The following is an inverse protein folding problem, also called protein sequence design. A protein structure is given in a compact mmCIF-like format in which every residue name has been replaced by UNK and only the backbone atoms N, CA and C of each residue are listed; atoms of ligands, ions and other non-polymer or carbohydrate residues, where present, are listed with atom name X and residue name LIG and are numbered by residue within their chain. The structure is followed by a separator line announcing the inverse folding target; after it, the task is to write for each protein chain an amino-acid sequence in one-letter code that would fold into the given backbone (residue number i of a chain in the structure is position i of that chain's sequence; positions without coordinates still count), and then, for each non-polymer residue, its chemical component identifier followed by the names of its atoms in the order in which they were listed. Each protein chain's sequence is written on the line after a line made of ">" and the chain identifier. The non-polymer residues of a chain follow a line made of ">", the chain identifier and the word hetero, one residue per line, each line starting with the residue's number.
data_IF_312788376830
#
_entry.id   IF_312788376830
#
_cell.length_a   1.000
_cell.length_b   1.000
_cell.length_c   1.000
_cell.angle_alpha   90.00
_cell.angle_beta   90.00
_cell.angle_gamma   90.00
#
_symmetry.space_group_name_H-M   'P 1'
#
loop_
_entity.id
_entity.type
_entity.pdbx_description
1 polymer ?
#
# COMPACT_ATOMS: atom_id res chain seq x y z
N UNK A 1 1.88 -10.73 -21.22
CA UNK A 1 2.27 -10.90 -20.13
C UNK A 1 1.67 -10.30 -18.91
N UNK A 2 2.13 -10.72 -18.00
CA UNK A 2 1.73 -11.19 -16.35
C UNK A 2 2.44 -9.64 -15.81
N UNK A 3 1.73 -8.66 -15.25
CA UNK A 3 1.96 -7.86 -14.71
C UNK A 3 2.52 -7.98 -13.18
N UNK A 4 3.42 -7.01 -12.72
CA UNK A 4 3.73 -7.37 -11.02
C UNK A 4 3.43 -6.09 -10.74
N UNK A 5 2.57 -6.28 -9.54
CA UNK A 5 1.64 -5.84 -8.33
C UNK A 5 2.34 -5.93 -6.87
N UNK A 6 3.04 -4.51 -6.76
CA UNK A 6 3.72 -4.36 -5.11
C UNK A 6 2.99 -3.54 -4.36
N UNK A 7 2.47 -4.03 -3.25
CA UNK A 7 1.78 -3.44 -2.01
C UNK A 7 2.64 -3.21 -1.04
N UNK A 8 2.78 -2.25 -0.35
CA UNK A 8 3.50 -2.50 1.04
C UNK A 8 2.85 -1.41 2.32
N UNK A 9 2.86 -1.33 3.40
CA UNK A 9 2.21 -0.91 4.35
C UNK A 9 3.67 -0.51 5.47
N UNK A 10 4.73 0.11 5.32
CA UNK A 10 5.80 0.96 5.49
C UNK A 10 5.64 0.97 7.13
N UNK A 11 4.47 1.89 7.60
CA UNK A 11 3.60 1.79 8.78
C UNK A 11 2.41 1.58 9.08
N UNK A 12 1.89 0.35 9.75
CA UNK A 12 0.95 -0.15 10.26
C UNK A 12 0.01 1.12 11.40
N UNK A 13 0.87 1.81 12.18
CA UNK A 13 0.19 2.72 12.92
C UNK A 13 -0.62 4.14 11.89
N UNK A 14 -0.33 4.07 10.88
CA UNK A 14 -0.50 5.15 9.57
C UNK A 14 -1.36 4.54 8.66
N UNK A 15 -1.40 3.43 8.69
CA UNK A 15 -2.72 2.62 7.53
C UNK A 15 -2.63 3.14 6.39
N UNK A 16 -1.24 3.14 5.87
CA UNK A 16 -1.25 3.62 4.63
C UNK A 16 -0.33 3.01 4.02
N UNK A 17 -1.12 2.71 2.70
CA UNK A 17 -0.67 1.49 1.73
C UNK A 17 -0.12 1.77 0.32
N UNK A 18 0.95 2.10 0.11
CA UNK A 18 1.53 2.25 -1.50
C UNK A 18 0.74 0.88 -1.97
N UNK A 19 0.63 1.17 -3.47
CA UNK A 19 0.37 0.15 -4.61
C UNK A 19 1.38 1.00 -6.01
N UNK A 20 1.93 -0.23 -6.52
CA UNK A 20 2.71 -0.15 -8.01
C UNK A 20 2.29 -1.35 -8.92
N UNK A 21 2.26 -0.61 -9.97
CA UNK A 21 1.64 -1.60 -11.01
C UNK A 21 2.41 -1.67 -12.36
N UNK A 22 3.33 -2.77 -12.76
CA UNK A 22 3.84 -2.82 -14.39
C UNK A 22 4.05 -3.51 -14.76
N UNK A 23 4.73 -4.35 -16.27
CA UNK A 23 5.27 -4.87 -16.09
C UNK A 23 6.99 -5.29 -15.18
N UNK A 24 7.19 -6.63 -15.56
CA UNK A 24 8.35 -6.81 -14.40
C UNK A 24 9.50 -5.82 -15.31
N UNK A 25 9.76 -5.48 -16.59
CA UNK A 25 10.92 -4.92 -16.77
C UNK A 25 11.03 -3.39 -16.37
N UNK A 26 9.90 -2.91 -16.30
CA UNK A 26 9.00 -1.83 -15.63
C UNK A 26 9.50 -1.82 -13.98
N UNK A 27 9.08 -2.58 -13.33
CA UNK A 27 8.97 -2.44 -11.94
C UNK A 27 10.82 -2.47 -11.80
N UNK A 28 11.80 -3.40 -12.69
CA UNK A 28 12.75 -3.35 -12.41
C UNK A 28 13.83 -2.23 -12.94
N UNK A 29 13.53 -1.25 -13.90
CA UNK A 29 13.65 0.08 -14.22
C UNK A 29 13.23 1.25 -13.11
N UNK A 30 12.18 0.96 -12.71
CA UNK A 30 12.01 2.08 -11.66
C UNK A 30 12.62 1.72 -10.17
N UNK A 31 12.57 0.15 -10.19
CA UNK A 31 13.96 -0.04 -8.82
C UNK A 31 14.95 0.90 -9.27
N UNK A 32 15.26 0.45 -10.72
CA UNK A 32 16.96 0.63 -10.36
C UNK A 32 16.96 2.27 -10.24
N UNK A 33 16.20 2.96 -11.18
CA UNK A 33 16.53 4.50 -11.16
C UNK A 33 15.83 5.21 -9.81
N UNK A 34 15.00 4.29 -8.58
CA UNK A 34 14.82 4.82 -7.40
C UNK A 34 15.73 5.01 -6.47
N UNK A 35 16.35 3.07 -6.74
CA UNK A 35 17.32 2.72 -5.96
C UNK A 35 18.66 2.76 -6.02
N UNK A 36 19.24 2.44 -7.05
CA UNK A 36 20.62 2.82 -7.56
C UNK A 36 20.79 4.48 -7.70
N UNK A 37 19.95 5.18 -8.07
CA UNK A 37 20.34 6.50 -8.19
C UNK A 37 20.11 7.23 -7.15
N UNK A 38 18.97 7.06 -5.96
CA UNK A 38 18.66 7.59 -5.40
C UNK A 38 19.05 7.23 -3.56
N UNK A 39 19.65 5.68 -3.38
CA UNK A 39 19.55 5.03 -2.34
C UNK A 39 21.05 4.15 -1.91
N UNK A 40 21.27 4.57 -1.34
CA UNK A 40 21.66 3.21 -0.42
C UNK A 40 21.32 3.10 1.01
N UNK A 41 20.84 2.03 1.40
CA UNK A 41 19.81 1.12 2.51
C UNK A 41 19.01 2.18 2.81
N UNK A 42 17.83 1.41 3.89
CA UNK A 42 16.94 1.95 4.79
C UNK A 42 15.52 3.08 4.07
N UNK A 43 14.45 1.76 4.06
CA UNK A 43 12.74 1.76 3.74
C UNK A 43 12.06 3.06 4.05
N UNK A 44 12.52 3.68 5.46
CA UNK A 44 11.49 4.76 6.17
C UNK A 44 12.16 5.91 5.92
N UNK A 45 11.53 6.43 4.77
CA UNK A 45 12.09 7.80 4.47
C UNK A 45 11.19 8.94 5.27
N UNK A 46 10.72 8.92 5.85
CA UNK A 46 9.93 9.78 7.37
C UNK A 46 11.28 10.30 8.23
N UNK A 47 12.42 10.14 8.18
CA UNK A 47 13.34 9.54 9.14
C UNK A 47 14.74 10.00 7.92
N UNK A 48 14.36 10.25 6.85
CA UNK A 48 15.80 10.31 6.18
C UNK A 48 15.58 11.83 5.43
N UNK A 49 16.83 12.18 5.11
CA UNK A 49 17.26 13.26 4.89
C UNK A 49 16.75 14.14 3.56
N UNK A 50 16.49 15.20 3.71
CA UNK A 50 15.75 16.07 2.90
C UNK A 50 16.35 15.92 1.03
N UNK A 51 17.41 15.63 1.12
CA UNK A 51 17.87 15.94 -0.45
C UNK A 51 17.89 14.41 -1.13
N UNK A 52 17.57 12.97 -0.32
CA UNK A 52 17.20 12.04 -0.80
C UNK A 52 15.16 11.74 -0.88
N UNK A 53 14.94 12.59 -0.28
CA UNK A 53 13.39 12.63 -1.04
C UNK A 53 13.29 13.30 -1.94
N UNK A 54 13.87 14.62 -2.38
CA UNK A 54 14.30 15.44 -3.37
C UNK A 54 14.48 14.76 -4.50
N UNK A 55 15.74 13.81 -4.52
CA UNK A 55 16.00 12.97 -5.60
C UNK A 55 15.04 11.75 -6.07
N UNK A 56 14.13 11.28 -5.03
CA UNK A 56 13.08 10.41 -4.94
C UNK A 56 11.64 10.94 -6.14
N UNK A 57 11.46 11.92 -5.05
CA UNK A 57 10.59 13.25 -6.03
C UNK A 57 11.13 13.73 -7.56
N UNK A 58 11.99 13.69 -8.03
CA UNK A 58 12.30 14.65 -9.08
C UNK A 58 12.56 12.90 -10.37
N UNK A 59 12.95 11.76 -9.73
CA UNK A 59 12.97 10.81 -10.51
C UNK A 59 11.23 10.56 -10.74
N UNK A 60 10.72 10.40 -9.68
CA UNK A 60 9.46 10.12 -10.08
C UNK A 60 8.36 11.37 -10.73
N UNK A 61 8.73 12.45 -10.81
CA UNK A 61 8.18 13.31 -11.60
C UNK A 61 8.49 13.16 -12.89
N UNK A 62 9.74 12.34 -13.28
CA UNK A 62 10.09 12.16 -14.83
C UNK A 62 9.63 11.58 -15.13
N UNK A 63 8.45 10.62 -14.91
CA UNK A 63 7.75 9.76 -15.05
C UNK A 63 8.39 8.23 -15.25
N UNK A 64 8.08 7.73 -13.98
CA UNK A 64 8.12 5.83 -14.25
C UNK A 64 7.18 5.04 -14.78
N UNK A 65 7.96 4.19 -15.60
CA UNK A 65 7.15 3.03 -16.36
C UNK A 65 6.10 2.24 -15.08
N UNK A 66 5.31 2.88 -14.37
CA UNK A 66 4.79 2.45 -13.32
C UNK A 66 3.50 3.30 -13.25
N UNK A 67 2.21 2.41 -12.54
CA UNK A 67 1.39 3.04 -12.39
C UNK A 67 1.69 2.93 -10.88
N UNK A 68 0.79 4.32 -9.70
CA UNK A 68 1.32 4.22 -8.76
C UNK A 68 0.01 4.97 -7.76
N UNK A 69 -0.41 4.15 -6.91
CA UNK A 69 -1.37 4.12 -6.31
C UNK A 69 -1.64 4.50 -4.70
N UNK A 70 -1.61 5.71 -2.84
CA UNK A 70 -1.67 5.26 -2.32
C UNK A 70 -3.43 5.01 -1.86
N UNK A 71 -3.28 3.84 -1.04
CA UNK A 71 -4.84 3.64 -0.26
C UNK A 71 -4.55 4.34 1.18
N UNK A 72 -5.21 4.83 2.07
CA UNK A 72 -5.71 5.10 3.11
C UNK A 72 -7.25 4.59 3.74
N UNK A 73 -5.98 3.73 4.56
CA UNK A 73 -7.34 2.09 4.92
C UNK A 73 -7.69 2.36 6.52
N UNK A 74 -6.25 2.65 7.16
CA UNK A 74 -6.14 2.04 8.64
C UNK A 74 -6.47 1.02 9.28
N UNK A 75 -6.47 -0.24 9.30
CA UNK A 75 -6.88 -1.25 9.57
C UNK A 75 -7.02 -1.57 11.03
N UNK A 76 -5.85 -1.25 11.61
CA UNK A 76 -5.66 -0.80 13.25
C UNK A 76 -6.49 -0.35 14.03
N UNK A 77 -6.75 1.64 13.25
CA UNK A 77 -7.48 2.18 14.13
C UNK A 77 -9.05 1.56 13.85
N UNK A 78 -9.48 0.98 13.03
CA UNK A 78 -10.78 0.37 12.79
C UNK A 78 -10.95 -1.05 14.03
N UNK A 79 -9.91 -1.61 13.58
CA UNK A 79 -10.50 -2.82 14.90
C UNK A 79 -10.50 -2.75 16.32
N UNK A 80 -9.27 -1.28 16.46
CA UNK A 80 -9.39 -0.93 17.56
C UNK A 80 -11.24 -0.17 18.01
N UNK A 81 -10.97 0.57 17.01
CA UNK A 81 -12.35 1.66 17.31
C UNK A 81 -13.66 0.60 17.04
N UNK A 82 -13.87 -0.29 16.03
CA UNK A 82 -14.90 -1.19 16.31
C UNK A 82 -14.85 -2.44 17.29
N UNK A 83 -13.76 -3.10 17.48
CA UNK A 83 -13.53 -4.16 18.36
C UNK A 83 -13.82 -3.98 19.83
N UNK A 84 -13.61 -2.22 20.20
CA UNK A 84 -14.09 -2.42 22.16
C UNK A 84 -15.58 -1.78 21.54
N UNK A 85 -16.32 -0.99 20.70
CA UNK A 85 -17.31 -0.96 21.08
C UNK A 85 -18.44 -1.67 20.86
N UNK A 86 -17.91 -3.23 19.74
CA UNK A 86 -18.53 -4.29 19.72
C UNK A 86 -18.43 -5.41 20.60
N UNK A 87 -17.17 -5.51 21.37
CA UNK A 87 -17.03 -6.62 22.06
C UNK A 87 -16.17 -7.45 21.07
N UNK A 88 -15.87 -7.26 20.28
CA UNK A 88 -15.14 -7.99 19.08
C UNK A 88 -13.59 -8.68 19.09
N UNK A 89 -13.21 -9.50 19.00
CA UNK A 89 -11.59 -10.18 18.88
C UNK A 89 -11.00 -8.99 17.52
N UNK A 90 -10.07 -8.20 17.90
CA UNK A 90 -9.39 -7.60 16.94
C UNK A 90 -9.40 -8.29 15.50
N UNK A 91 -8.67 -9.29 16.09
CA UNK A 91 -8.13 -10.28 15.16
C UNK A 91 -9.47 -10.46 14.05
N UNK A 92 -10.63 -10.60 14.27
CA UNK A 92 -11.74 -10.62 13.65
C UNK A 92 -11.82 -10.02 12.56
N UNK A 93 -11.85 -8.12 13.47
CA UNK A 93 -12.24 -6.77 12.44
C UNK A 93 -10.94 -7.08 11.72
N UNK A 94 -9.75 -7.36 12.33
CA UNK A 94 -8.49 -7.17 11.29
C UNK A 94 -8.84 -8.38 9.78
N UNK A 95 -9.39 -9.35 9.86
CA UNK A 95 -10.20 -10.42 9.22
C UNK A 95 -10.85 -9.80 8.19
N UNK A 96 -11.68 -8.89 8.53
CA UNK A 96 -13.05 -8.44 8.00
C UNK A 96 -12.59 -7.32 7.08
N UNK A 97 -11.33 -6.28 7.10
CA UNK A 97 -11.11 -5.26 6.53
C UNK A 97 -9.87 -5.96 5.95
N UNK A 98 -9.38 -6.88 5.96
CA UNK A 98 -8.33 -7.32 5.09
C UNK A 98 -8.89 -8.16 3.39
N UNK A 99 -9.31 -8.70 4.07
CA UNK A 99 -10.79 -9.42 3.41
C UNK A 99 -11.59 -8.62 2.31
N UNK A 100 -11.76 -7.90 2.93
CA UNK A 100 -13.18 -6.49 1.85
C UNK A 100 -11.78 -5.48 1.40
N UNK A 101 -10.77 -5.13 1.61
CA UNK A 101 -9.96 -4.20 0.71
C UNK A 101 -9.06 -5.34 -0.15
N UNK A 102 -8.72 -6.68 -0.05
CA UNK A 102 -8.61 -7.44 -1.33
C UNK A 102 -9.60 -8.08 -2.14
N UNK A 103 -10.97 -7.59 -2.06
CA UNK A 103 -12.12 -7.94 -3.40
C UNK A 103 -11.95 -6.76 -3.79
N UNK A 104 -11.99 -5.24 -2.57
CA UNK A 104 -11.92 -3.88 -3.35
C UNK A 104 -11.20 -4.07 -4.31
N UNK A 105 -9.59 -4.52 -3.81
CA UNK A 105 -8.70 -4.41 -5.02
C UNK A 105 -8.76 -5.25 -6.59
N UNK A 106 -9.78 -6.54 -6.23
CA UNK A 106 -10.29 -7.48 -7.32
C UNK A 106 -11.22 -6.38 -8.19
N UNK A 107 -12.37 -6.04 -7.55
CA UNK A 107 -13.36 -5.39 -8.13
C UNK A 107 -13.17 -3.92 -8.85
N UNK A 108 -12.00 -3.24 -8.36
CA UNK A 108 -11.69 -2.20 -9.72
C UNK A 108 -10.32 -2.10 -10.35
N UNK A 109 -10.10 -3.64 -10.40
CA UNK A 109 -9.12 -3.93 -11.24
C UNK A 109 -7.50 -3.75 -10.78
N UNK A 110 -7.08 -3.10 -9.19
CA UNK A 110 -5.81 -3.18 -8.95
C UNK A 110 -5.48 -4.38 -9.02
N UNK A 111 -6.30 -5.23 -8.56
CA UNK A 111 -5.71 -6.69 -8.64
C UNK A 111 -6.08 -7.91 -9.95
N UNK A 112 -5.60 -8.84 -10.54
CA UNK A 112 -6.42 -9.71 -11.44
C UNK A 112 -5.40 -11.14 -11.04
N UNK A 113 -6.25 -12.23 -11.14
CA UNK A 113 -5.57 -13.56 -11.24
C UNK A 113 -4.34 -13.72 -11.43
N UNK A 114 -3.93 -13.20 -12.71
CA UNK A 114 -2.69 -13.73 -13.34
C UNK A 114 -1.62 -12.72 -13.19
N UNK A 115 -1.59 -11.96 -11.74
CA UNK A 115 -0.76 -10.82 -11.52
C UNK A 115 0.29 -11.74 -10.60
N UNK A 116 1.46 -11.10 -11.06
CA UNK A 116 2.91 -11.75 -10.22
C UNK A 116 2.59 -10.56 -8.87
N UNK A 117 2.26 -10.95 -7.45
CA UNK A 117 1.89 -9.62 -6.00
C UNK A 117 3.23 -10.00 -5.11
N UNK A 118 3.76 -9.20 -5.10
CA UNK A 118 4.63 -8.60 -3.99
C UNK A 118 4.33 -8.01 -2.83
N UNK A 119 4.65 -8.36 -1.68
CA UNK A 119 3.68 -7.82 -0.35
C UNK A 119 4.95 -7.27 0.37
N UNK A 120 4.71 -6.19 1.37
CA UNK A 120 5.85 -6.02 2.72
C UNK A 120 5.54 -6.67 4.02
N UNK A 121 6.49 -7.32 4.64
CA UNK A 121 6.63 -7.93 5.84
C UNK A 121 4.90 -7.89 6.65
N UNK A 122 4.79 -6.50 6.69
CA UNK A 122 3.72 -5.93 7.48
C UNK A 122 2.02 -6.57 6.25
N UNK A 123 2.01 -6.40 5.18
CA UNK A 123 1.00 -6.93 4.55
C UNK A 123 0.96 -8.66 4.15
N UNK A 124 2.05 -8.94 5.10
CA UNK A 124 1.88 -10.64 4.81
C UNK A 124 0.12 -10.91 5.45
N UNK A 125 -0.19 -10.56 6.26
CA UNK A 125 -1.82 -10.96 6.53
C UNK A 125 -2.62 -10.88 5.72
N UNK A 126 -2.34 -10.41 4.25
CA UNK A 126 -3.37 -10.72 3.26
C UNK A 126 -3.03 -11.66 2.59
N UNK A 127 -1.97 -13.06 2.89
CA UNK A 127 -1.58 -14.24 1.98
C UNK A 127 -2.68 -15.37 2.43
N UNK A 128 -3.76 -15.31 3.09
CA UNK A 128 -4.88 -15.89 2.90
C UNK A 128 -5.73 -15.31 2.11
N UNK A 129 -5.76 -14.39 1.47
CA UNK A 129 -6.55 -13.44 0.65
C UNK A 129 -6.16 -13.64 -0.83
N UNK A 130 -4.69 -13.82 -0.92
CA UNK A 130 -4.61 -13.15 -2.28
C UNK A 130 -2.93 -14.35 -2.37
N UNK A 131 -2.67 -14.81 -3.42
CA UNK A 131 -1.62 -15.42 -3.71
C UNK A 131 -0.41 -14.27 -3.95
N UNK A 132 0.52 -14.23 -3.06
CA UNK A 132 1.50 -13.21 -3.15
C UNK A 132 2.57 -13.90 -2.83
N UNK A 133 3.75 -12.89 -2.90
CA UNK A 133 5.43 -13.71 -2.44
C UNK A 133 5.63 -12.32 -0.92
N UNK A 134 6.19 -12.76 -0.59
CA UNK A 134 6.70 -11.34 0.56
C UNK A 134 7.89 -10.46 -0.01
N UNK A 135 8.03 -9.53 0.10
CA UNK A 135 9.43 -8.77 -0.33
C UNK A 135 8.91 -8.34 -1.75
N UNK A 136 10.23 -8.10 -2.43
CA UNK A 136 10.70 -8.18 -4.03
C UNK A 136 10.90 -6.22 -3.74
N UNK A 137 11.15 -6.13 -5.61
CA UNK A 137 10.94 -4.33 -5.99
C UNK A 137 9.95 -4.06 -6.06
N UNK A 138 8.90 -4.64 -6.67
CA UNK A 138 7.63 -3.97 -6.48
C UNK A 138 7.11 -3.81 -5.21
N UNK A 139 7.11 -4.66 -4.34
CA UNK A 139 7.23 -4.24 -2.67
C UNK A 139 8.03 -2.74 -1.83
N UNK A 140 8.79 -3.00 -2.32
CA UNK A 140 9.76 -1.77 -2.34
C UNK A 140 9.54 -0.89 -2.61
N UNK A 141 9.64 -0.61 -3.77
CA UNK A 141 8.80 0.70 -4.64
C UNK A 141 7.72 1.55 -3.43
N UNK A 142 6.33 0.11 -3.65
CA UNK A 142 4.68 0.64 -3.24
C UNK A 142 5.49 1.40 -1.28
N UNK A 143 6.30 0.42 -0.72
CA UNK A 143 7.40 1.34 0.92
C UNK A 143 7.30 2.77 0.25
N UNK A 144 7.96 2.76 -0.79
CA UNK A 144 8.58 4.23 -1.21
C UNK A 144 6.81 5.19 -1.38
N UNK A 145 6.77 4.56 -2.54
CA UNK A 145 4.87 5.66 -2.89
C UNK A 145 4.35 6.18 -1.22
N UNK A 146 4.22 4.49 -0.40
CA UNK A 146 3.38 4.81 0.67
C UNK A 146 3.94 6.18 1.74
N UNK A 147 5.12 6.09 1.34
CA UNK A 147 5.94 7.25 2.67
C UNK A 147 5.83 8.42 1.94
N UNK A 148 5.99 8.94 0.50
CA UNK A 148 6.22 9.96 -0.07
C UNK A 148 5.27 10.87 0.33
N UNK A 149 3.51 10.36 0.12
CA UNK A 149 2.78 10.82 0.62
C UNK A 149 2.50 11.15 1.97
N UNK A 150 3.45 10.11 2.67
CA UNK A 150 3.30 11.01 4.33
C UNK A 150 4.43 12.57 4.74
N UNK A 151 5.94 12.36 3.59
CA UNK A 151 6.36 13.38 3.58
C UNK A 151 5.92 14.63 3.68
N UNK A 152 6.57 15.65 4.61
CA UNK A 152 5.77 17.22 5.38
C UNK A 152 6.45 17.76 4.10
N UNK A 153 6.27 18.44 3.72
CA UNK A 153 6.35 19.48 2.61
C UNK A 153 6.24 19.10 1.08
N UNK A 154 5.86 18.11 0.71
CA UNK A 154 4.95 17.25 -0.70
C UNK A 154 4.23 17.69 -0.75
N UNK A 155 4.24 18.75 -2.14
CA UNK A 155 2.70 18.66 -2.23
C UNK A 155 1.87 17.52 -3.31
N UNK A 156 1.07 16.98 -2.59
CA UNK A 156 0.42 15.34 -3.32
C UNK A 156 -0.32 16.07 -4.89
N UNK A 157 -0.51 16.91 -4.80
CA UNK A 157 -1.79 17.35 -6.14
C UNK A 157 -0.19 17.00 -7.86
N UNK A 158 0.79 17.85 -7.11
CA UNK A 158 1.67 17.17 -8.11
C UNK A 158 2.52 15.90 -8.62
N UNK A 159 1.77 15.08 -7.73
CA UNK A 159 2.59 13.69 -7.50
C UNK A 159 2.26 13.10 -8.74
N UNK A 160 2.65 12.13 -9.83
CA UNK A 160 1.85 11.04 -10.58
C UNK A 160 1.35 10.12 -9.85
N UNK A 161 1.12 10.24 -8.60
CA UNK A 161 0.63 9.22 -7.83
C UNK A 161 -1.20 9.50 -7.01
N UNK A 162 -2.19 8.52 -7.76
CA UNK A 162 -3.44 8.73 -7.49
C UNK A 162 -3.43 8.20 -5.42
N UNK A 163 -4.30 8.85 -4.98
CA UNK A 163 -4.98 9.07 -3.46
C UNK A 163 -6.05 8.53 -3.52
N UNK A 164 -6.58 7.14 -3.00
CA UNK A 164 -8.02 7.24 -2.17
C UNK A 164 -8.02 6.80 -0.56
N UNK A 165 -8.90 7.29 -0.38
CA UNK A 165 -9.58 7.37 0.70
C UNK A 165 -10.41 6.01 0.99
N UNK A 166 -10.18 5.53 1.92
CA UNK A 166 -10.62 3.76 1.85
C UNK A 166 -11.48 3.60 3.41
N UNK A 167 -10.89 4.58 4.25
CA UNK A 167 -11.39 4.44 5.80
C UNK A 167 -12.68 4.10 6.00
N UNK A 168 -13.26 5.07 5.62
CA UNK A 168 -14.86 4.86 5.77
C UNK A 168 -15.45 4.11 5.33
N UNK A 169 -15.23 3.58 3.98
CA UNK A 169 -15.75 2.85 3.16
C UNK A 169 -15.49 0.68 4.04
N UNK A 170 -14.35 0.66 4.33
CA UNK A 170 -13.98 0.02 5.05
C UNK A 170 -14.49 -0.24 6.71
N UNK A 171 -14.41 0.89 6.96
CA UNK A 171 -15.20 0.96 8.67
C UNK A 171 -16.56 0.72 8.39
N UNK A 172 -17.62 1.13 7.43
CA UNK A 172 -18.73 0.77 7.66
C UNK A 172 -19.22 -1.10 7.00
N UNK A 173 -18.31 -1.20 6.25
CA UNK A 173 -18.49 -2.69 5.74
C UNK A 173 -18.22 -3.78 7.07
N UNK A 174 -17.44 -3.43 7.49
CA UNK A 174 -16.82 -4.14 8.87
C UNK A 174 -18.24 -3.63 10.14
N UNK A 175 -18.74 -3.02 10.08
CA UNK A 175 -19.72 -2.13 11.01
C UNK A 175 -21.10 -3.42 10.72
N UNK A 176 -21.64 -3.45 9.28
CA UNK A 176 -22.70 -3.90 8.96
C UNK A 176 -22.42 -5.47 8.72
N UNK A 177 -21.24 -5.83 8.65
CA UNK A 177 -21.07 -7.54 8.85
C UNK A 177 -21.17 -7.76 9.85
N UNK A 178 -20.94 -7.28 10.83
CA UNK A 178 -20.70 -7.61 12.75
C UNK A 178 -22.26 -7.50 13.18
N UNK A 179 -23.04 -6.06 12.97
CA UNK A 179 -24.42 -6.24 12.88
C UNK A 179 -25.73 -7.33 11.96
N UNK A 180 -24.91 -8.34 11.42
CA UNK A 180 -25.94 -9.27 10.79
C UNK A 180 -25.68 -10.75 11.47
N UNK A 181 -24.17 -10.96 12.01
CA UNK A 181 -24.04 -12.15 12.66
C UNK A 181 -24.36 -11.82 14.23
N UNK A 182 -25.24 -10.51 14.37
CA UNK A 182 -25.66 -10.35 16.17
C UNK A 182 -27.31 -10.09 16.16
#
# INVERSE_FOLDING_TARGET
>A
MSRVVGLSMVRWDLGVIGYVSATQQGIDTAYSEIFLRCYPTTIDMTREMRGKVACILNVINRGLPMNAVVFFLDPYGIANDVGTKYGVARGVVLNLVYSWFTNYLRSNGFLRDLDVVELDEELKILTPFIKARVGGNASKIAGIIATLVMVRGVDKQKLPISIVDLRNDAEEYVKNTLKKDM
#
